data_IF_842650610819
#
_entry.id   IF_842650610819
#
_cell.length_a   1.000
_cell.length_b   1.000
_cell.length_c   1.000
_cell.angle_alpha   90.00
_cell.angle_beta   90.00
_cell.angle_gamma   90.00
#
_symmetry.space_group_name_H-M   'P 1'
#
loop_
_entity.id
_entity.type
_entity.pdbx_description
1 polymer ?
#
# COMPACT_ATOMS: atom_id res chain seq x y z
N UNK A 1 -21.85 -13.64 4.50
CA UNK A 1 -20.80 -12.48 3.87
C UNK A 1 -21.38 -11.49 4.40
N UNK A 2 -20.63 -10.40 4.73
CA UNK A 2 -21.13 -8.85 5.03
C UNK A 2 -20.16 -7.91 4.54
N UNK A 3 -20.65 -7.25 3.89
CA UNK A 3 -19.87 -6.11 2.97
C UNK A 3 -18.71 -6.97 2.01
N UNK A 4 -19.01 -7.87 1.62
CA UNK A 4 -18.57 -8.94 0.91
C UNK A 4 -16.96 -9.66 1.39
N UNK A 5 -17.22 -9.15 2.48
CA UNK A 5 -15.94 -10.36 2.98
C UNK A 5 -16.70 -11.63 3.85
N UNK A 6 -15.84 -12.86 4.04
CA UNK A 6 -16.23 -13.93 4.71
C UNK A 6 -16.12 -13.91 6.35
N UNK A 7 -17.02 -13.22 7.20
CA UNK A 7 -17.18 -13.28 8.04
C UNK A 7 -16.81 -14.95 8.82
N UNK A 8 -17.15 -16.01 8.16
CA UNK A 8 -16.78 -17.07 8.85
C UNK A 8 -15.08 -17.28 8.75
N UNK A 9 -14.49 -17.17 7.44
CA UNK A 9 -13.28 -16.98 7.39
C UNK A 9 -12.11 -15.89 7.87
N UNK A 10 -12.77 -15.14 8.15
CA UNK A 10 -12.26 -13.76 8.98
C UNK A 10 -12.06 -14.35 10.69
N UNK A 11 -13.08 -15.15 11.10
CA UNK A 11 -13.36 -15.61 12.60
C UNK A 11 -12.38 -16.88 12.34
N UNK A 12 -12.24 -17.65 11.36
CA UNK A 12 -11.11 -18.61 11.45
C UNK A 12 -9.94 -18.34 11.45
N UNK A 13 -9.37 -17.54 10.47
CA UNK A 13 -7.85 -16.84 10.66
C UNK A 13 -7.45 -15.94 11.75
N UNK A 14 -8.58 -15.44 12.65
CA UNK A 14 -8.69 -14.80 14.09
C UNK A 14 -8.07 -15.90 14.80
N UNK A 15 -8.69 -16.76 15.02
CA UNK A 15 -8.22 -17.97 15.71
C UNK A 15 -6.87 -18.87 15.80
N UNK A 16 -6.96 -19.14 14.19
CA UNK A 16 -5.35 -19.42 13.84
C UNK A 16 -4.00 -18.64 14.56
N UNK A 17 -4.53 -17.18 13.99
CA UNK A 17 -3.30 -16.44 14.70
C UNK A 17 -2.85 -16.53 15.93
N UNK A 18 -4.30 -16.47 16.98
CA UNK A 18 -4.74 -16.72 18.38
C UNK A 18 -3.96 -17.76 18.66
N UNK A 19 -4.04 -19.11 18.40
CA UNK A 19 -3.05 -20.20 18.22
C UNK A 19 -1.56 -20.23 18.29
N UNK A 20 -1.47 -19.40 17.15
CA UNK A 20 -0.24 -18.94 16.66
C UNK A 20 0.38 -17.95 16.00
N UNK A 21 0.83 -17.43 16.88
CA UNK A 21 1.63 -15.92 16.20
C UNK A 21 2.24 -15.71 14.83
N UNK A 22 2.57 -17.17 15.14
CA UNK A 22 3.31 -16.74 13.46
C UNK A 22 2.02 -17.09 12.15
N UNK A 23 1.63 -17.19 12.42
CA UNK A 23 0.54 -17.37 11.50
C UNK A 23 -0.04 -15.98 11.13
N UNK A 24 -0.03 -15.15 11.80
CA UNK A 24 0.04 -13.35 12.35
C UNK A 24 0.95 -12.63 11.15
N UNK A 25 1.99 -13.14 10.58
CA UNK A 25 3.51 -12.94 10.31
C UNK A 25 3.17 -12.88 8.39
N UNK A 26 3.05 -11.67 8.34
CA UNK A 26 2.82 -11.08 6.54
C UNK A 26 4.53 -11.06 6.05
N UNK A 27 4.92 -11.41 5.28
CA UNK A 27 6.24 -10.97 4.47
C UNK A 27 5.83 -10.58 2.65
N UNK A 28 6.04 -9.39 2.65
CA UNK A 28 6.28 -8.80 1.38
C UNK A 28 7.61 -8.69 0.53
N UNK A 29 7.10 -8.37 -0.92
CA UNK A 29 8.48 -8.03 -1.57
C UNK A 29 8.17 -7.42 -2.76
N UNK A 30 8.95 -6.89 -3.37
CA UNK A 30 8.71 -5.78 -4.38
C UNK A 30 10.38 -6.57 -5.21
N UNK A 31 10.61 -6.36 -6.46
CA UNK A 31 11.80 -6.14 -7.41
C UNK A 31 11.56 -5.07 -8.15
N UNK A 32 12.79 -4.24 -8.45
CA UNK A 32 12.31 -3.31 -9.17
C UNK A 32 13.41 -2.82 -10.41
N UNK A 33 13.43 -3.25 -11.47
CA UNK A 33 14.07 -2.92 -12.85
C UNK A 33 13.69 -1.16 -13.08
N UNK A 34 15.33 -0.35 -13.00
CA UNK A 34 15.09 0.53 -13.89
C UNK A 34 15.22 0.70 -15.44
N UNK A 35 14.51 1.47 -16.03
CA UNK A 35 13.78 1.36 -17.38
C UNK A 35 14.63 2.55 -18.20
N UNK A 36 14.42 4.09 -17.58
CA UNK A 36 14.94 5.41 -17.71
C UNK A 36 14.21 6.28 -17.07
N UNK A 37 15.57 7.61 -17.18
CA UNK A 37 15.33 8.28 -16.79
C UNK A 37 14.08 8.02 -14.70
N UNK A 38 13.17 8.60 -15.08
CA UNK A 38 12.50 8.42 -13.82
C UNK A 38 11.75 7.40 -13.57
N UNK A 39 11.88 6.87 -14.68
CA UNK A 39 10.62 5.67 -15.51
C UNK A 39 10.90 4.26 -14.70
N UNK A 40 10.66 3.61 -13.87
CA UNK A 40 10.92 2.28 -13.19
C UNK A 40 9.31 1.60 -13.46
N UNK A 41 10.12 0.05 -13.26
CA UNK A 41 9.18 -0.95 -13.15
C UNK A 41 9.23 -1.95 -12.03
N UNK A 42 8.11 -2.08 -11.55
CA UNK A 42 8.14 -3.05 -10.53
C UNK A 42 7.23 -4.37 -10.24
N UNK A 43 7.86 -5.10 -10.28
CA UNK A 43 6.88 -6.60 -9.89
C UNK A 43 6.63 -6.84 -8.36
N UNK A 44 5.46 -7.66 -8.02
CA UNK A 44 5.87 -8.16 -6.94
C UNK A 44 6.44 -9.29 -6.76
N UNK A 45 6.73 -9.80 -5.49
CA UNK A 45 7.26 -10.73 -5.18
C UNK A 45 5.92 -11.97 -4.72
N UNK A 46 6.49 -13.21 -4.22
CA UNK A 46 5.22 -13.60 -3.73
C UNK A 46 5.27 -13.53 -2.54
N UNK A 47 3.84 -13.67 -1.90
CA UNK A 47 3.57 -13.55 -0.26
C UNK A 47 4.03 -14.77 0.08
N UNK A 48 4.69 -14.19 1.62
CA UNK A 48 4.13 -15.56 2.59
C UNK A 48 3.54 -14.75 3.99
N UNK A 49 2.37 -15.44 4.27
CA UNK A 49 1.26 -15.43 5.46
C UNK A 49 1.73 -16.61 6.27
N UNK A 50 2.42 -16.42 7.73
CA UNK A 50 2.07 -17.43 8.04
C UNK A 50 3.53 -18.78 7.68
N UNK A 51 2.54 -20.13 7.38
CA UNK A 51 3.22 -20.67 6.41
C UNK A 51 2.95 -20.90 5.45
N UNK A 52 1.61 -19.79 4.58
CA UNK A 52 1.46 -19.91 3.35
C UNK A 52 1.86 -19.41 2.22
N UNK A 53 2.17 -19.76 1.09
CA UNK A 53 3.01 -18.78 0.25
C UNK A 53 1.57 -19.16 -0.58
N UNK A 54 1.61 -17.14 -0.93
CA UNK A 54 0.41 -16.69 -1.66
C UNK A 54 1.38 -16.50 -3.02
N UNK A 55 1.01 -17.14 -4.19
CA UNK A 55 1.33 -16.61 -6.04
C UNK A 55 1.11 -15.60 -5.84
N UNK A 56 1.54 -14.31 -6.22
CA UNK A 56 1.74 -12.52 -6.76
C UNK A 56 2.21 -12.68 -8.50
N UNK A 57 1.43 -11.92 -8.93
CA UNK A 57 2.19 -11.75 -10.16
C UNK A 57 1.47 -10.72 -11.06
N UNK A 58 1.76 -9.56 -9.99
CA UNK A 58 1.54 -8.06 -10.72
C UNK A 58 2.55 -7.12 -10.89
N UNK A 59 2.65 -6.30 -11.89
CA UNK A 59 3.54 -4.84 -12.44
C UNK A 59 3.29 -3.37 -12.37
N UNK A 60 3.51 -2.98 -12.20
CA UNK A 60 2.90 -1.58 -12.17
C UNK A 60 4.35 -0.40 -13.03
N UNK A 61 4.49 0.50 -13.64
CA UNK A 61 5.21 1.55 -13.45
C UNK A 61 5.50 2.51 -12.42
N UNK A 62 6.41 3.19 -12.59
CA UNK A 62 6.18 4.62 -11.50
C UNK A 62 7.17 5.74 -12.73
N UNK A 63 6.83 6.50 -12.57
CA UNK A 63 7.16 7.83 -13.55
C UNK A 63 7.29 9.14 -12.16
N UNK A 64 7.44 9.94 -13.34
CA UNK A 64 7.17 11.42 -12.76
C UNK A 64 6.52 12.34 -13.38
N UNK A 65 6.18 13.17 -12.90
CA UNK A 65 5.57 14.52 -14.23
C UNK A 65 6.71 15.26 -14.66
N UNK A 66 6.48 16.35 -15.76
CA UNK A 66 8.01 16.52 -16.11
C UNK A 66 8.02 17.75 -15.55
N UNK A 67 7.82 18.22 -14.48
CA UNK A 67 8.40 19.03 -13.55
C UNK A 67 9.26 18.36 -12.65
N UNK A 68 9.13 17.28 -12.51
CA UNK A 68 10.21 16.58 -12.08
C UNK A 68 11.26 15.57 -12.59
N UNK A 69 11.18 15.94 -14.29
CA UNK A 69 11.83 15.54 -15.23
C UNK A 69 11.65 14.03 -15.44
N UNK A 70 10.02 13.95 -14.97
CA UNK A 70 9.81 12.65 -16.08
C UNK A 70 9.14 12.71 -17.17
N UNK A 71 8.11 12.23 -17.76
CA UNK A 71 6.88 12.01 -18.64
C UNK A 71 5.55 12.07 -18.33
N UNK A 72 5.46 11.58 -17.51
CA UNK A 72 3.96 11.97 -16.73
C UNK A 72 3.32 10.57 -17.31
N UNK A 73 4.22 9.37 -17.64
CA UNK A 73 3.38 8.39 -18.03
C UNK A 73 2.95 7.36 -17.08
N UNK A 74 3.10 7.48 -16.51
CA UNK A 74 2.60 6.63 -14.37
C UNK A 74 2.72 7.84 -13.51
N UNK A 75 1.94 6.95 -12.12
CA UNK A 75 1.57 8.24 -11.24
C UNK A 75 3.21 8.06 -10.51
N UNK A 76 3.59 8.70 -10.34
CA UNK A 76 4.78 9.14 -8.71
C UNK A 76 4.75 8.21 -7.29
N UNK A 77 6.14 8.28 -7.16
CA UNK A 77 6.60 7.45 -5.55
C UNK A 77 5.38 7.79 -5.11
N UNK A 78 5.34 9.14 -4.53
CA UNK A 78 4.55 9.85 -3.63
C UNK A 78 2.94 9.33 -3.26
N UNK A 79 2.34 9.33 -4.78
CA UNK A 79 1.15 9.34 -5.25
C UNK A 79 0.89 7.60 -4.93
N UNK A 80 1.28 6.82 -5.58
CA UNK A 80 1.32 5.51 -4.74
C UNK A 80 1.63 5.39 -3.08
N UNK A 81 2.40 5.46 -2.93
CA UNK A 81 2.67 5.73 -1.32
C UNK A 81 1.41 6.12 -0.75
N UNK A 82 0.62 7.55 -1.09
CA UNK A 82 -0.81 7.55 -0.73
C UNK A 82 -2.18 6.56 -0.93
N UNK A 83 -1.92 6.48 -2.04
CA UNK A 83 -2.46 5.57 -2.77
C UNK A 83 -2.41 4.25 -1.60
N UNK A 84 -1.31 3.23 -1.49
CA UNK A 84 -1.61 2.35 -0.76
C UNK A 84 -1.51 2.65 0.90
N UNK A 85 -1.59 3.62 0.91
CA UNK A 85 -1.93 4.13 2.64
C UNK A 85 -3.74 4.69 2.40
N UNK A 86 -4.10 5.11 1.80
CA UNK A 86 -5.34 4.70 1.81
C UNK A 86 -6.53 3.84 1.46
N UNK A 87 -5.51 2.74 0.52
CA UNK A 87 -6.29 1.51 0.41
C UNK A 87 -5.99 0.59 1.72
N UNK A 88 -4.72 0.60 2.45
CA UNK A 88 -4.92 -0.27 3.94
C UNK A 88 -5.65 0.72 4.91
N UNK A 89 -5.85 2.00 4.91
CA UNK A 89 -7.16 2.21 5.51
C UNK A 89 -8.33 1.52 5.64
N UNK A 90 -8.65 1.56 3.97
CA UNK A 90 -9.77 1.47 3.54
C UNK A 90 -10.12 -0.30 3.88
N UNK A 91 -9.31 -1.28 3.82
CA UNK A 91 -9.25 -2.42 3.93
C UNK A 91 -9.50 -2.78 5.16
N UNK A 92 -8.45 -2.17 6.46
CA UNK A 92 -8.76 -1.99 7.36
C UNK A 92 -10.37 -1.63 7.78
N UNK A 93 -10.81 -0.69 7.77
CA UNK A 93 -11.92 -0.64 8.31
C UNK A 93 -13.22 -0.80 7.66
N UNK A 94 -13.03 -1.34 6.25
CA UNK A 94 -14.11 -2.46 6.00
C UNK A 94 -14.15 -3.94 6.75
N UNK A 95 -13.04 -4.29 6.76
CA UNK A 95 -12.61 -5.54 7.91
C UNK A 95 -13.41 -5.21 9.31
N UNK A 96 -13.02 -4.31 9.74
CA UNK A 96 -13.34 -4.30 11.27
C UNK A 96 -14.97 -3.99 11.08
N UNK A 97 -15.19 -3.03 10.49
CA UNK A 97 -16.97 -2.85 10.31
C UNK A 97 -17.61 -4.09 10.08
N UNK A 98 -17.17 -5.07 8.94
CA UNK A 98 -17.64 -6.30 8.81
C UNK A 98 -17.47 -7.56 10.33
N UNK A 99 -16.60 -7.34 10.76
CA UNK A 99 -16.79 -7.91 12.22
C UNK A 99 -17.20 -7.27 13.30
N UNK A 100 -17.66 -5.80 13.18
CA UNK A 100 -18.61 -5.44 13.65
C UNK A 100 -20.28 -5.69 13.56
N UNK A 101 -20.94 -6.74 12.34
CA UNK A 101 -21.89 -6.54 11.73
C UNK A 101 -22.10 -5.46 11.56
N UNK A 102 -21.51 -4.29 10.72
CA UNK A 102 -21.99 -3.01 10.67
C UNK A 102 -21.76 -3.51 9.30
N UNK A 103 -23.26 -2.69 8.26
CA UNK A 103 -23.35 -2.99 6.74
C UNK A 103 -22.87 -1.41 6.44
N UNK A 104 -21.53 -1.45 5.20
CA UNK A 104 -21.24 -0.42 5.01
C UNK A 104 -21.87 0.10 3.45
N UNK A 105 -22.69 0.69 2.71
CA UNK A 105 -23.13 1.41 1.59
C UNK A 105 -22.05 2.08 0.90
N UNK A 106 -21.22 2.92 1.46
CA UNK A 106 -20.51 3.52 0.31
C UNK A 106 -19.26 4.01 1.55
N UNK A 107 -17.48 3.60 0.94
CA UNK A 107 -16.99 4.00 1.59
C UNK A 107 -15.68 5.02 0.55
N UNK A 108 -15.96 6.53 0.22
CA UNK A 108 -14.92 6.90 -0.05
C UNK A 108 -13.83 7.65 1.09
N UNK A 109 -12.11 7.76 0.50
CA UNK A 109 -11.23 8.33 1.08
C UNK A 109 -10.00 9.10 0.09
N UNK A 110 -10.54 10.34 0.63
CA UNK A 110 -9.78 11.62 0.45
C UNK A 110 -8.16 11.71 0.82
N UNK A 111 -6.55 11.42 0.21
CA UNK A 111 -5.99 12.29 1.10
C UNK A 111 -4.85 12.93 0.38
N UNK A 112 -4.87 14.12 0.92
CA UNK A 112 -3.97 15.11 0.54
C UNK A 112 -2.94 15.20 1.35
N UNK A 113 -1.31 15.36 0.53
CA UNK A 113 -0.23 15.23 1.32
C UNK A 113 0.58 16.28 0.67
N UNK A 114 1.34 17.65 1.28
CA UNK A 114 2.38 18.20 0.49
C UNK A 114 3.58 17.77 0.92
N UNK A 115 5.06 17.67 0.08
CA UNK A 115 6.07 18.03 0.57
C UNK A 115 6.81 19.40 0.48
N UNK A 116 7.88 19.35 0.95
CA UNK A 116 8.68 20.75 0.22
C UNK A 116 10.05 19.78 0.14
N UNK A 117 9.87 20.07 -1.75
CA UNK A 117 11.55 19.65 -2.03
C UNK A 117 12.75 20.05 -1.70
N UNK A 118 12.46 21.16 -1.41
CA UNK A 118 13.64 21.58 -0.80
C UNK A 118 14.42 20.76 0.09
N UNK A 119 13.95 20.26 0.50
CA UNK A 119 14.75 18.89 1.80
C UNK A 119 15.05 17.56 1.08
N UNK A 120 14.20 17.43 -0.17
CA UNK A 120 14.56 16.01 -1.26
C UNK A 120 15.96 16.72 -1.84
N UNK A 121 15.94 18.17 -2.05
CA UNK A 121 17.07 18.24 -3.19
C UNK A 121 18.33 18.66 -2.43
N UNK A 122 17.88 18.67 -1.19
CA UNK A 122 19.42 19.41 0.15
C UNK A 122 19.14 20.67 -0.02
N UNK A 123 18.60 21.31 -0.42
CA UNK A 123 18.95 23.00 -0.05
C UNK A 123 18.43 22.76 1.07
N UNK A 124 17.66 22.69 1.90
CA UNK A 124 17.51 23.07 3.57
C UNK A 124 17.48 22.06 4.36
N UNK A 125 18.42 21.54 5.16
CA UNK A 125 18.95 20.67 5.92
C UNK A 125 18.24 19.89 7.00
N UNK A 126 17.22 21.13 7.88
CA UNK A 126 16.33 20.95 8.48
C UNK A 126 14.82 20.59 8.41
N UNK A 127 14.62 20.10 6.92
CA UNK A 127 13.49 19.98 6.20
C UNK A 127 13.66 18.82 5.94
N UNK A 128 12.40 17.83 6.12
CA UNK A 128 12.10 16.24 6.19
C UNK A 128 11.64 16.22 4.53
N UNK A 129 12.64 15.22 3.81
CA UNK A 129 12.52 14.78 2.32
C UNK A 129 11.39 14.09 2.04
N UNK A 130 10.24 13.68 3.48
CA UNK A 130 9.22 12.94 3.09
C UNK A 130 8.37 13.68 3.22
N UNK A 131 7.10 13.11 3.58
CA UNK A 131 5.59 13.56 4.05
C UNK A 131 5.95 14.10 5.71
N UNK A 132 5.82 15.35 5.76
CA UNK A 132 5.32 15.74 7.40
C UNK A 132 4.55 15.14 8.10
N UNK A 133 4.98 14.76 9.76
CA UNK A 133 3.73 14.69 10.53
C UNK A 133 3.12 15.48 11.20
#
# INVERSE_FOLDING_TARGET
>A
MLNNINIAGLSEFTNEVKESTTEGQAAYGITLDWVSGTKTKVKTKNMVLGHHKIIRDFEFIIDEPSQLLGVNHAPNPAEYMLGGLAGCMAVTFMAGATAMKVEINELKIEIDGTLDLSGFLGIDPTINSGFPN
#
